data_IF_863372793596
#
_entry.id   IF_863372793596
#
_cell.length_a   1.000
_cell.length_b   1.000
_cell.length_c   1.000
_cell.angle_alpha   90.00
_cell.angle_beta   90.00
_cell.angle_gamma   90.00
#
_symmetry.space_group_name_H-M   'P 1'
#
loop_
_entity.id
_entity.type
_entity.pdbx_description
1 polymer ?
#
# COMPACT_ATOMS: atom_id res chain seq x y z
N UNK A 1 -7.44 8.93 -35.02
CA UNK A 1 -6.76 7.67 -34.60
C UNK A 1 -6.77 8.38 -32.76
N UNK A 2 -7.27 7.67 -32.23
CA UNK A 2 -6.68 7.73 -31.09
C UNK A 2 -5.98 6.73 -30.11
N UNK A 3 -4.65 6.80 -30.55
CA UNK A 3 -4.00 6.06 -29.59
C UNK A 3 -4.01 5.98 -28.13
N UNK A 4 -4.40 4.78 -27.29
CA UNK A 4 -4.38 5.31 -25.88
C UNK A 4 -2.84 5.61 -25.17
N UNK A 5 -3.08 7.18 -25.21
CA UNK A 5 -1.81 7.77 -24.69
C UNK A 5 -1.52 7.38 -23.41
N UNK A 6 -0.47 6.72 -23.16
CA UNK A 6 0.00 6.77 -22.16
C UNK A 6 1.30 5.18 -21.69
N UNK A 7 2.53 5.64 -21.10
CA UNK A 7 3.77 5.05 -21.33
C UNK A 7 3.05 3.86 -19.96
N UNK A 8 3.64 2.78 -19.80
CA UNK A 8 3.23 1.57 -18.35
C UNK A 8 3.63 2.53 -17.57
N UNK A 9 4.10 3.29 -17.13
CA UNK A 9 4.56 4.18 -15.92
C UNK A 9 2.72 5.30 -15.99
N UNK A 10 2.63 6.36 -17.08
CA UNK A 10 1.38 6.78 -16.67
C UNK A 10 0.00 5.95 -16.38
N UNK A 11 -0.01 4.40 -17.22
CA UNK A 11 -1.01 3.49 -17.05
C UNK A 11 -0.92 3.22 -15.15
N UNK A 12 0.02 2.71 -14.87
CA UNK A 12 0.34 2.03 -13.49
C UNK A 12 0.08 3.36 -12.11
N UNK A 13 0.42 4.97 -12.68
CA UNK A 13 0.23 5.94 -11.83
C UNK A 13 -1.60 5.64 -11.99
N UNK A 14 -2.30 6.23 -13.14
CA UNK A 14 -3.77 5.75 -13.01
C UNK A 14 -4.47 4.92 -11.96
N UNK A 15 -3.99 3.79 -11.91
CA UNK A 15 -4.50 2.69 -11.54
C UNK A 15 -4.23 2.45 -10.40
N UNK A 16 -3.33 3.31 -10.18
CA UNK A 16 -2.62 3.39 -8.59
C UNK A 16 -3.27 4.49 -7.84
N UNK A 17 -4.09 5.17 -8.38
CA UNK A 17 -4.94 6.25 -7.68
C UNK A 17 -6.20 6.11 -7.62
N UNK A 18 -7.10 5.10 -8.91
CA UNK A 18 -8.38 4.53 -8.88
C UNK A 18 -8.15 3.65 -7.66
N UNK A 19 -7.17 2.87 -7.69
CA UNK A 19 -6.74 2.11 -6.29
C UNK A 19 -7.03 2.18 -5.17
N UNK A 20 -6.13 3.67 -4.66
CA UNK A 20 -6.17 4.31 -3.34
C UNK A 20 -7.65 5.12 -3.01
N UNK A 21 -8.26 6.01 -4.22
CA UNK A 21 -9.72 6.41 -3.93
C UNK A 21 -10.70 5.35 -3.54
N UNK A 22 -10.93 3.85 -4.32
CA UNK A 22 -11.69 3.05 -3.91
C UNK A 22 -11.31 2.65 -2.07
N UNK A 23 -10.04 2.21 -1.97
CA UNK A 23 -9.59 2.18 -0.58
C UNK A 23 -9.75 3.14 0.43
N UNK A 24 -10.03 4.03 -0.11
CA UNK A 24 -10.25 5.15 0.69
C UNK A 24 -11.81 5.51 1.21
N UNK A 25 -12.45 5.09 -0.03
CA UNK A 25 -14.06 5.16 0.23
C UNK A 25 -14.54 3.61 0.84
N UNK A 26 -13.53 2.76 0.76
CA UNK A 26 -14.37 1.26 1.29
C UNK A 26 -14.16 1.65 2.86
N UNK A 27 -12.86 2.39 3.37
CA UNK A 27 -12.25 2.72 4.60
C UNK A 27 -12.93 3.83 5.52
N UNK A 28 -13.69 4.97 4.54
CA UNK A 28 -15.05 5.65 5.19
C UNK A 28 -15.93 5.50 5.58
N UNK A 29 -16.36 4.39 4.61
CA UNK A 29 -17.55 3.43 4.27
C UNK A 29 -17.55 2.41 6.08
N UNK A 30 -16.55 2.34 6.33
CA UNK A 30 -16.35 1.11 8.02
C UNK A 30 -16.36 2.43 8.77
N UNK A 31 -15.42 3.40 8.62
CA UNK A 31 -15.24 4.34 10.09
C UNK A 31 -16.66 4.59 10.01
N UNK A 32 -17.84 4.63 9.50
CA UNK A 32 -19.09 5.22 9.80
C UNK A 32 -19.72 4.35 10.68
N UNK A 33 -19.58 2.46 11.31
CA UNK A 33 -19.89 1.88 12.09
C UNK A 33 -18.72 1.76 13.21
N UNK A 34 -17.71 2.40 12.93
CA UNK A 34 -16.59 2.00 14.24
C UNK A 34 -16.56 2.72 15.26
N UNK A 35 -16.44 2.38 16.42
CA UNK A 35 -15.88 3.42 17.53
C UNK A 35 -14.17 3.80 18.31
N UNK A 36 -14.92 4.69 19.19
CA UNK A 36 -13.43 5.05 19.55
C UNK A 36 -12.01 4.52 20.10
N UNK A 37 -12.54 2.90 20.24
CA UNK A 37 -12.09 2.00 20.45
C UNK A 37 -10.83 1.24 19.56
N UNK A 38 -11.71 1.64 18.29
CA UNK A 38 -11.22 0.93 17.23
C UNK A 38 -10.01 1.35 16.36
N UNK A 39 -9.19 -0.07 15.50
CA UNK A 39 -7.98 0.86 14.50
C UNK A 39 -8.34 0.61 13.19
N UNK A 40 -7.95 1.68 12.68
CA UNK A 40 -8.13 1.43 11.01
C UNK A 40 -6.67 1.56 10.70
N UNK A 41 -5.97 0.31 10.08
CA UNK A 41 -5.09 -0.02 9.38
C UNK A 41 -5.15 0.63 7.69
N UNK A 42 -4.07 1.40 7.71
CA UNK A 42 -3.66 1.04 5.93
C UNK A 42 -2.86 0.29 5.68
N UNK A 43 -2.96 -0.43 4.33
CA UNK A 43 -1.13 -0.75 3.73
C UNK A 43 -0.73 0.42 2.89
N UNK A 44 0.44 0.66 3.51
CA UNK A 44 0.93 2.10 2.96
C UNK A 44 1.51 3.17 3.82
N UNK A 45 2.22 4.48 3.22
CA UNK A 45 2.54 5.32 4.27
C UNK A 45 1.20 6.61 4.20
N UNK A 46 1.55 7.09 5.05
CA UNK A 46 0.54 8.48 5.39
C UNK A 46 0.34 9.91 5.02
N UNK A 47 0.28 9.26 3.51
CA UNK A 47 0.30 10.70 2.97
C UNK A 47 -1.03 10.63 2.81
N UNK A 48 -1.67 12.01 2.72
CA UNK A 48 -3.13 12.37 2.72
C UNK A 48 -3.09 13.48 1.36
N UNK A 49 -4.21 13.53 0.59
CA UNK A 49 -3.99 14.92 -0.70
C UNK A 49 -3.34 15.40 -1.43
N UNK A 50 -3.71 14.78 -2.78
CA UNK A 50 -3.08 14.91 -3.83
C UNK A 50 -3.12 13.75 -4.59
N UNK A 51 -2.16 13.33 -5.99
CA UNK A 51 -2.15 12.14 -6.52
C UNK A 51 -1.46 10.95 -5.64
N UNK A 52 -1.39 9.97 -5.30
CA UNK A 52 -1.65 8.61 -5.06
C UNK A 52 -1.55 8.78 -3.76
N UNK A 53 -2.41 9.12 -3.26
CA UNK A 53 -2.81 9.59 -1.47
C UNK A 53 -4.44 9.23 -1.30
N UNK A 54 -3.92 8.84 0.10
CA UNK A 54 -5.27 8.82 1.08
C UNK A 54 -6.09 9.86 0.77
N UNK A 55 -7.76 9.80 0.83
CA UNK A 55 -8.63 10.83 1.01
C UNK A 55 -8.26 11.76 2.33
N UNK A 56 -8.13 12.98 2.58
CA UNK A 56 -8.26 13.88 3.73
C UNK A 56 -9.46 13.72 4.53
N UNK A 57 -10.70 13.24 4.08
CA UNK A 57 -11.92 13.41 4.57
C UNK A 57 -11.50 12.12 5.66
N UNK A 58 -11.02 11.02 4.97
CA UNK A 58 -10.78 9.55 5.77
C UNK A 58 -10.33 9.64 7.25
N UNK A 59 -8.73 10.84 7.29
CA UNK A 59 -8.08 11.22 8.30
C UNK A 59 -8.94 11.94 9.27
N UNK A 60 -9.89 13.11 8.49
CA UNK A 60 -10.77 13.96 9.34
C UNK A 60 -12.10 13.19 10.21
N UNK A 61 -12.44 12.21 9.54
CA UNK A 61 -13.51 11.52 10.27
C UNK A 61 -13.21 10.80 10.99
N UNK A 62 -11.77 10.27 10.99
CA UNK A 62 -11.07 9.45 11.59
C UNK A 62 -10.98 9.96 13.45
N UNK A 63 -10.37 11.21 13.23
CA UNK A 63 -9.97 12.14 14.21
C UNK A 63 -11.07 12.86 14.92
N UNK A 64 -11.98 13.04 14.01
CA UNK A 64 -14.02 13.40 14.83
C UNK A 64 -14.53 12.14 15.56
N UNK A 65 -14.07 11.14 15.49
CA UNK A 65 -14.60 9.55 16.07
C UNK A 65 -13.40 9.30 17.31
N UNK A 66 -12.70 9.73 17.33
CA UNK A 66 -11.23 9.43 17.83
C UNK A 66 -10.70 7.78 17.57
N UNK A 67 -10.96 7.45 16.35
CA UNK A 67 -10.57 6.18 15.44
C UNK A 67 -8.52 5.92 15.34
N UNK A 68 -8.45 5.10 16.31
CA UNK A 68 -6.84 5.17 16.38
C UNK A 68 -6.69 5.01 14.21
N UNK A 69 -6.25 5.55 13.55
CA UNK A 69 -5.97 5.42 12.40
C UNK A 69 -4.43 5.28 12.25
N UNK A 70 -3.80 3.93 11.79
CA UNK A 70 -2.32 3.98 11.58
C UNK A 70 -1.87 3.29 10.25
N UNK A 71 -0.80 3.86 9.70
CA UNK A 71 -0.49 3.30 7.97
C UNK A 71 0.64 2.53 8.30
N UNK A 72 0.52 1.63 7.42
CA UNK A 72 1.60 0.33 8.28
C UNK A 72 2.44 0.01 6.60
N UNK A 73 3.04 0.32 6.75
CA UNK A 73 4.32 0.18 5.01
C UNK A 73 5.23 -0.81 5.28
N UNK A 74 5.07 -1.92 4.25
CA UNK A 74 5.59 -2.96 3.93
C UNK A 74 7.33 -2.38 3.67
N UNK A 75 7.29 -1.25 2.33
CA UNK A 75 8.72 -0.64 2.15
C UNK A 75 8.52 0.93 2.44
N UNK A 76 9.74 1.39 2.47
CA UNK A 76 9.73 2.90 2.92
C UNK A 76 11.10 3.53 2.08
N UNK A 77 11.10 3.33 0.64
CA UNK A 77 11.79 4.30 0.34
C UNK A 77 12.80 5.10 0.59
N UNK A 78 11.96 6.60 1.40
CA UNK A 78 12.09 7.82 1.33
C UNK A 78 12.42 6.91 3.24
N UNK A 79 13.12 6.03 3.99
CA UNK A 79 14.14 5.90 4.73
C UNK A 79 15.57 5.30 4.24
N UNK A 80 16.10 5.90 3.50
CA UNK A 80 17.33 5.59 2.65
C UNK A 80 18.06 6.99 2.64
N UNK A 81 18.91 6.93 3.24
CA UNK A 81 19.98 8.60 3.00
C UNK A 81 20.65 8.65 1.70
N UNK A 82 21.37 9.54 2.08
CA UNK A 82 21.50 10.53 0.54
C UNK A 82 22.72 9.24 -0.61
N UNK A 83 23.16 8.15 0.41
CA UNK A 83 24.14 7.17 0.21
C UNK A 83 23.28 6.20 -0.19
N UNK A 84 21.86 6.11 0.28
CA UNK A 84 21.12 5.01 -0.44
C UNK A 84 21.30 3.54 0.84
N UNK A 85 21.83 3.97 2.20
CA UNK A 85 22.19 3.28 3.52
C UNK A 85 20.64 3.35 4.11
N UNK A 86 19.86 1.90 4.14
CA UNK A 86 18.33 1.94 5.10
C UNK A 86 18.72 1.93 6.54
N UNK A 87 18.10 2.71 6.99
CA UNK A 87 17.45 3.31 8.50
C UNK A 87 17.03 2.11 9.18
N UNK A 88 16.10 1.41 8.17
CA UNK A 88 14.95 0.47 9.16
C UNK A 88 16.00 -1.08 9.06
N UNK A 89 17.08 -1.20 8.57
CA UNK A 89 18.26 -2.13 8.44
C UNK A 89 19.40 -1.60 9.46
N UNK A 90 19.39 -0.07 9.46
CA UNK A 90 20.61 0.31 10.69
C UNK A 90 19.80 0.07 12.08
N UNK A 91 18.63 0.44 12.14
CA UNK A 91 17.74 0.12 13.76
C UNK A 91 17.66 -1.21 14.09
N UNK A 92 17.46 -1.78 12.98
CA UNK A 92 17.18 -3.12 13.48
C UNK A 92 18.82 -4.04 14.06
N UNK A 93 19.77 -3.65 13.85
CA UNK A 93 21.01 -4.33 13.78
C UNK A 93 21.03 -3.57 15.22
N UNK A 94 20.93 -2.35 15.82
CA UNK A 94 21.35 -1.58 16.65
C UNK A 94 20.05 -1.86 17.94
N UNK A 95 19.31 -2.36 18.10
CA UNK A 95 18.09 -2.41 18.90
C UNK A 95 18.58 -4.03 20.01
N UNK A 96 18.87 -3.92 21.08
CA UNK A 96 18.72 -4.92 21.92
C UNK A 96 17.36 -5.56 22.19
N UNK A 97 16.71 -5.07 22.00
CA UNK A 97 14.97 -5.42 22.46
C UNK A 97 14.94 -6.23 21.45
N UNK A 98 13.70 -7.53 21.47
CA UNK A 98 12.97 -8.65 20.82
C UNK A 98 11.83 -7.47 20.00
N UNK A 99 10.94 -6.74 20.93
CA UNK A 99 10.05 -5.63 20.47
C UNK A 99 10.86 -4.46 20.85
N UNK A 100 10.45 -3.60 19.68
CA UNK A 100 10.60 -2.20 19.89
C UNK A 100 9.84 -1.18 19.09
N UNK A 101 9.70 -0.16 19.13
CA UNK A 101 9.48 1.10 18.36
C UNK A 101 10.60 2.20 18.26
N UNK A 102 11.19 2.83 17.27
CA UNK A 102 11.68 3.45 16.51
C UNK A 102 10.82 4.99 16.74
N UNK A 103 10.66 5.92 17.35
CA UNK A 103 9.93 6.62 17.37
C UNK A 103 10.00 8.20 17.79
N UNK A 104 9.89 9.50 17.54
CA UNK A 104 9.88 9.50 16.05
C UNK A 104 11.27 9.29 15.07
N UNK A 105 10.67 9.05 13.86
CA UNK A 105 11.53 9.63 12.87
C UNK A 105 11.60 10.98 12.03
N UNK A 106 10.58 11.16 11.79
CA UNK A 106 9.95 12.32 10.96
C UNK A 106 8.95 12.86 11.86
N UNK A 107 8.54 14.06 12.16
CA UNK A 107 7.24 14.46 12.16
C UNK A 107 6.15 14.56 11.42
N UNK A 108 4.91 14.48 11.94
CA UNK A 108 3.50 14.95 11.11
C UNK A 108 3.90 16.01 10.84
N UNK A 109 3.64 16.50 9.66
CA UNK A 109 3.99 17.97 8.44
C UNK A 109 2.85 17.93 7.87
N UNK A 110 1.10 18.14 8.27
CA UNK A 110 0.32 18.66 6.89
C UNK A 110 0.55 19.17 5.89
N UNK A 111 1.38 20.43 6.20
CA UNK A 111 2.12 20.88 4.70
C UNK A 111 2.67 20.13 3.78
N UNK A 112 3.38 19.42 4.21
CA UNK A 112 4.06 18.63 2.81
C UNK A 112 3.12 17.35 2.97
N UNK A 113 2.21 17.52 3.16
CA UNK A 113 0.84 16.05 3.07
C UNK A 113 1.39 14.82 3.96
N UNK A 114 1.74 15.01 4.90
CA UNK A 114 2.31 13.60 5.64
C UNK A 114 1.56 13.72 7.19
N UNK A 115 0.75 13.49 7.30
CA UNK A 115 -0.32 13.27 7.95
C UNK A 115 0.26 12.69 10.02
N UNK A 116 1.01 11.81 9.65
CA UNK A 116 1.70 11.36 10.84
C UNK A 116 2.97 10.95 10.62
N UNK A 117 3.35 10.94 12.26
CA UNK A 117 4.84 10.74 12.58
C UNK A 117 5.50 9.57 12.12
N UNK A 118 6.25 9.37 11.50
CA UNK A 118 6.65 8.44 10.55
C UNK A 118 7.55 7.58 12.11
N UNK A 119 7.86 6.62 12.15
CA UNK A 119 8.20 5.36 13.08
C UNK A 119 8.63 4.14 12.32
N UNK A 120 9.71 3.43 13.30
CA UNK A 120 10.09 2.19 12.47
C UNK A 120 9.84 1.49 13.88
N UNK A 121 8.91 -0.14 13.72
CA UNK A 121 8.15 -0.66 14.61
C UNK A 121 8.75 -1.95 14.13
N UNK A 122 8.97 -3.27 15.33
CA UNK A 122 9.43 -4.58 15.23
C UNK A 122 8.10 -4.84 16.25
N UNK A 123 7.39 -6.15 15.41
CA UNK A 123 5.82 -6.21 16.39
C UNK A 123 5.99 -7.80 16.59
N UNK A 124 7.17 -8.75 15.99
CA UNK A 124 7.33 -9.89 16.57
C UNK A 124 8.82 -10.24 17.04
N UNK A 125 8.91 -10.76 17.87
CA UNK A 125 10.06 -11.48 18.49
C UNK A 125 10.72 -12.37 17.14
N UNK A 126 10.14 -13.60 16.54
CA UNK A 126 10.73 -14.70 16.18
C UNK A 126 10.84 -14.00 14.68
N UNK A 127 9.97 -13.13 14.29
CA UNK A 127 10.24 -11.97 12.94
C UNK A 127 11.48 -11.27 12.88
N UNK A 128 12.33 -11.57 11.62
CA UNK A 128 13.29 -10.64 11.43
C UNK A 128 12.78 -9.18 10.60
N UNK A 129 11.50 -9.42 10.60
CA UNK A 129 10.94 -8.32 10.14
C UNK A 129 10.72 -6.75 10.78
N UNK A 130 10.87 -5.82 10.08
CA UNK A 130 10.36 -3.95 10.77
C UNK A 130 9.77 -3.52 9.84
N UNK A 131 9.11 -2.83 9.83
CA UNK A 131 7.93 -1.82 9.18
C UNK A 131 8.19 -0.62 9.64
N UNK A 132 7.74 0.39 8.90
CA UNK A 132 7.38 1.87 8.40
C UNK A 132 6.17 1.80 9.35
N UNK A 133 5.77 2.59 10.48
CA UNK A 133 4.64 2.78 10.97
C UNK A 133 4.44 4.47 11.01
N UNK A 134 3.48 4.86 10.15
CA UNK A 134 2.87 6.20 10.19
C UNK A 134 2.04 6.63 11.58
N UNK A 135 1.98 7.08 12.33
CA UNK A 135 0.94 7.02 13.79
C UNK A 135 0.29 9.22 13.87
N UNK A 136 -0.94 9.02 13.27
CA UNK A 136 -1.50 10.50 13.02
C UNK A 136 -1.61 11.26 14.35
N UNK A 137 -1.48 12.48 14.03
CA UNK A 137 -0.73 13.47 14.61
C UNK A 137 -1.86 13.68 15.98
N UNK A 138 -2.54 13.24 15.67
CA UNK A 138 -3.50 13.52 17.05
C UNK A 138 -3.58 12.61 17.54
N UNK A 139 -3.22 11.65 17.32
CA UNK A 139 -2.69 10.47 18.52
C UNK A 139 -1.78 10.91 19.43
N UNK A 140 -0.83 11.10 18.64
CA UNK A 140 0.47 11.29 19.63
C UNK A 140 0.22 12.54 20.84
N UNK A 141 -0.70 13.00 20.63
CA UNK A 141 -0.64 14.34 21.81
C UNK A 141 -1.33 13.68 23.14
N UNK A 142 -2.26 12.49 23.49
CA UNK A 142 -3.04 12.01 24.28
C UNK A 142 -2.75 10.42 24.92
N UNK A 143 -1.83 10.02 24.17
CA UNK A 143 -1.61 8.63 24.44
C UNK A 143 -0.09 7.84 24.22
N UNK A 144 0.82 7.22 25.40
CA UNK A 144 1.78 7.00 25.01
C UNK A 144 1.66 6.05 24.26
N UNK A 145 2.50 6.02 22.85
CA UNK A 145 2.83 5.20 22.03
C UNK A 145 3.16 3.90 21.97
N UNK A 146 4.40 3.29 22.81
CA UNK A 146 3.63 2.21 23.25
C UNK A 146 2.57 1.74 23.29
N UNK A 147 1.54 1.95 24.03
CA UNK A 147 0.30 1.44 24.42
C UNK A 147 -0.54 1.45 23.19
N UNK A 148 -0.38 2.64 22.51
CA UNK A 148 -1.13 2.42 21.23
C UNK A 148 -0.88 1.31 20.19
N UNK A 149 0.55 1.33 20.24
CA UNK A 149 1.03 0.21 19.17
C UNK A 149 0.94 -1.16 19.61
N UNK A 150 0.83 -1.54 20.91
CA UNK A 150 0.88 -2.67 22.20
C UNK A 150 0.05 -3.56 20.97
N UNK A 151 -1.39 -2.99 20.99
CA UNK A 151 -2.59 -4.50 20.46
C UNK A 151 -1.82 -5.07 18.58
N UNK A 152 -0.91 -4.35 18.56
CA UNK A 152 -0.66 -5.02 16.97
C UNK A 152 0.44 -5.95 17.22
N UNK A 153 0.63 -6.31 18.27
CA UNK A 153 1.75 -7.29 18.47
C UNK A 153 1.28 -8.41 18.18
N UNK A 154 -0.15 -8.81 19.03
CA UNK A 154 -0.94 -9.92 18.92
C UNK A 154 -1.43 -10.51 17.47
N UNK A 155 -1.42 -9.25 16.45
CA UNK A 155 -2.32 -9.78 15.22
C UNK A 155 -0.99 -9.81 14.48
N UNK A 156 0.18 -9.51 14.85
CA UNK A 156 1.50 -10.13 13.91
C UNK A 156 1.83 -11.34 14.10
N UNK A 157 1.95 -11.97 15.21
CA UNK A 157 2.02 -13.14 15.34
C UNK A 157 1.48 -14.32 14.79
N UNK A 158 0.54 -13.78 13.64
CA UNK A 158 -0.12 -14.96 12.87
C UNK A 158 0.91 -15.86 12.14
N UNK A 159 0.96 -17.03 12.25
CA UNK A 159 1.96 -18.03 11.15
C UNK A 159 1.86 -18.03 9.97
N UNK A 160 0.58 -17.44 9.29
CA UNK A 160 -0.05 -17.03 8.20
C UNK A 160 1.04 -15.82 7.52
N UNK A 161 1.35 -14.67 8.32
CA UNK A 161 2.58 -13.82 8.17
C UNK A 161 3.31 -13.06 8.91
N UNK A 162 3.93 -13.89 9.79
CA UNK A 162 4.66 -13.57 10.98
C UNK A 162 5.22 -12.53 10.68
N UNK A 163 5.06 -11.06 12.09
CA UNK A 163 5.82 -10.28 12.37
C UNK A 163 4.84 -9.06 11.37
N UNK A 164 3.96 -9.10 10.35
CA UNK A 164 3.03 -8.48 10.01
C UNK A 164 1.85 -8.65 10.41
N UNK A 165 0.92 -7.32 10.86
CA UNK A 165 -0.61 -7.52 10.75
C UNK A 165 -1.35 -8.55 9.88
N UNK A 166 -2.09 -9.30 10.67
CA UNK A 166 -2.85 -10.42 9.53
C UNK A 166 -3.71 -9.57 9.08
N UNK A 167 -4.54 -8.98 9.81
CA UNK A 167 -5.78 -8.28 9.01
C UNK A 167 -5.02 -6.65 7.58
N UNK A 168 -4.15 -7.27 7.52
CA UNK A 168 -3.81 -5.95 6.30
C UNK A 168 -3.19 -7.13 5.42
N UNK A 169 -2.68 -8.41 6.06
CA UNK A 169 -2.06 -9.72 5.04
C UNK A 169 -3.51 -9.86 4.11
N UNK A 170 -5.01 -10.45 4.90
CA UNK A 170 -5.37 -10.63 4.62
C UNK A 170 -6.49 -9.80 3.52
N UNK A 171 -6.40 -8.49 3.91
CA UNK A 171 -7.20 -7.41 2.97
C UNK A 171 -6.28 -7.43 2.00
N UNK A 172 -4.40 -7.46 2.07
CA UNK A 172 -4.00 -7.52 0.31
C UNK A 172 -4.21 -9.08 -0.20
N UNK A 173 -4.12 -10.09 0.28
CA UNK A 173 -4.43 -11.55 -0.10
C UNK A 173 -5.88 -11.29 -0.87
N UNK A 174 -6.86 -11.29 -0.16
CA UNK A 174 -8.57 -11.26 -0.25
C UNK A 174 -8.74 -10.32 -1.61
N UNK A 175 -7.78 -9.28 -1.80
CA UNK A 175 -8.01 -7.84 -2.90
C UNK A 175 -6.82 -8.64 -4.08
N UNK A 176 -6.62 -9.58 -4.13
CA UNK A 176 -5.59 -9.81 -5.12
C UNK A 176 -6.31 -10.30 -6.31
N UNK A 177 -6.09 -10.22 -7.73
CA UNK A 177 -6.62 -10.84 -8.90
C UNK A 177 -6.23 -12.11 -9.26
N UNK A 178 -7.07 -12.93 -9.16
CA UNK A 178 -6.48 -14.85 -9.69
C UNK A 178 -6.29 -14.20 -11.32
N UNK A 179 -4.90 -14.53 -11.72
CA UNK A 179 -4.69 -14.97 -13.19
C UNK A 179 -5.85 -15.46 -14.00
N UNK A 180 -7.09 -16.30 -13.69
CA UNK A 180 -8.16 -16.48 -14.22
C UNK A 180 -9.00 -15.31 -14.39
N UNK A 181 -9.24 -14.54 -13.38
CA UNK A 181 -10.16 -13.47 -13.41
C UNK A 181 -9.51 -12.01 -14.67
N UNK A 182 -7.77 -12.07 -14.45
CA UNK A 182 -7.58 -11.48 -15.32
C UNK A 182 -7.08 -11.49 -16.73
N UNK A 183 -7.39 -13.12 -17.04
CA UNK A 183 -7.58 -13.93 -18.30
C UNK A 183 -9.25 -13.34 -18.36
N UNK A 184 -9.94 -13.52 -17.67
CA UNK A 184 -11.62 -13.45 -18.13
C UNK A 184 -11.45 -11.42 -18.64
N UNK A 185 -10.68 -11.25 -17.77
CA UNK A 185 -11.34 -9.86 -18.40
C UNK A 185 -10.72 -9.36 -19.77
N UNK A 186 -9.51 -9.81 -19.79
CA UNK A 186 -8.58 -10.18 -21.28
C UNK A 186 -9.29 -9.94 -21.92
N UNK A 187 -10.16 -11.66 -21.85
CA UNK A 187 -10.83 -11.89 -22.97
C UNK A 187 -12.09 -10.82 -23.49
N UNK A 188 -12.37 -10.52 -22.18
CA UNK A 188 -13.72 -9.49 -22.85
C UNK A 188 -13.49 -8.58 -23.43
N UNK A 189 -12.00 -7.87 -23.04
CA UNK A 189 -11.54 -6.59 -23.94
C UNK A 189 -11.35 -7.10 -25.62
N UNK A 190 -10.94 -8.27 -25.17
CA UNK A 190 -9.96 -8.67 -26.53
C UNK A 190 -11.72 -9.05 -27.76
N UNK A 191 -13.10 -9.42 -26.93
CA UNK A 191 -14.33 -9.58 -27.63
C UNK A 191 -14.70 -8.01 -28.45
N UNK A 192 -14.46 -7.08 -27.05
CA UNK A 192 -15.22 -5.95 -27.46
C UNK A 192 -13.74 -4.91 -28.48
N UNK A 193 -13.20 -5.14 -28.63
CA UNK A 193 -12.09 -4.75 -29.47
C UNK A 193 -12.30 -5.12 -31.00
N UNK A 194 -12.48 -6.86 -30.57
CA UNK A 194 -13.26 -7.42 -32.01
C UNK A 194 -14.45 -6.76 -32.42
N UNK A 195 -15.31 -6.75 -32.16
CA UNK A 195 -16.60 -6.44 -32.27
C UNK A 195 -16.42 -4.44 -32.70
N UNK A 196 -15.50 -3.92 -32.37
CA UNK A 196 -14.98 -2.51 -32.70
C UNK A 196 -14.39 -2.41 -34.30
N UNK A 197 -13.70 -3.37 -34.29
CA UNK A 197 -12.71 -3.79 -35.69
C UNK A 197 -11.47 -3.04 -35.31
N UNK A 198 -11.12 -3.33 -34.29
CA UNK A 198 -9.68 -2.57 -33.99
C UNK A 198 -8.97 -3.63 -33.05
N UNK A 199 -8.87 -5.22 -32.94
CA UNK A 199 -8.20 -5.92 -32.31
C UNK A 199 -7.34 -6.11 -32.80
N UNK A 200 -7.13 -6.87 -34.24
CA UNK A 200 -6.20 -7.19 -35.50
C UNK A 200 -5.06 -6.05 -35.77
N UNK A 201 -5.29 -4.77 -35.64
CA UNK A 201 -4.61 -3.17 -36.14
C UNK A 201 -3.73 -3.35 -34.45
N UNK A 202 -4.22 -3.91 -33.16
CA UNK A 202 -3.29 -3.54 -32.37
C UNK A 202 -2.01 -4.59 -31.82
N UNK A 203 -3.05 -6.20 -32.49
CA UNK A 203 -2.04 -7.45 -31.97
C UNK A 203 -1.06 -7.01 -33.31
N UNK A 204 -1.28 -6.42 -34.50
CA UNK A 204 -0.03 -5.94 -35.08
C UNK A 204 1.12 -5.02 -34.28
N UNK A 205 0.33 -4.07 -34.29
CA UNK A 205 1.23 -3.40 -33.07
C UNK A 205 1.91 -3.76 -31.82
N UNK A 206 0.99 -4.59 -31.01
CA UNK A 206 1.61 -5.80 -30.25
C UNK A 206 2.97 -6.46 -30.69
N UNK A 207 2.62 -7.22 -31.50
CA UNK A 207 3.96 -7.80 -32.43
C UNK A 207 4.67 -7.51 -32.79
N UNK A 208 4.67 -6.11 -32.98
CA UNK A 208 5.88 -5.13 -33.47
C UNK A 208 7.03 -4.62 -32.11
N UNK A 209 6.14 -4.63 -30.98
CA UNK A 209 7.34 -4.07 -30.04
C UNK A 209 7.69 -4.70 -28.84
N UNK A 210 6.78 -6.05 -29.06
CA UNK A 210 6.76 -7.17 -27.70
C UNK A 210 7.80 -8.31 -27.61
N UNK A 211 8.72 -8.02 -28.62
CA UNK A 211 10.21 -9.01 -28.65
C UNK A 211 10.97 -9.43 -27.66
N UNK A 212 10.97 -8.31 -26.61
CA UNK A 212 11.30 -9.14 -25.13
C UNK A 212 10.65 -9.36 -24.30
N UNK A 213 9.08 -9.72 -24.50
CA UNK A 213 8.35 -9.93 -23.77
C UNK A 213 8.19 -11.27 -23.72
N UNK A 214 8.38 -11.58 -25.03
CA UNK A 214 8.36 -13.30 -25.29
C UNK A 214 9.86 -13.78 -25.20
N UNK A 215 10.75 -13.51 -24.82
CA UNK A 215 12.20 -13.43 -24.67
C UNK A 215 11.82 -13.91 -23.16
N UNK A 216 11.10 -13.36 -22.49
CA UNK A 216 10.61 -13.21 -20.89
C UNK A 216 9.94 -13.99 -20.86
N UNK A 217 9.55 -15.01 -21.78
CA UNK A 217 8.07 -15.62 -21.72
C UNK A 217 6.84 -15.29 -20.64
N UNK A 218 7.02 -13.99 -21.15
CA UNK A 218 5.25 -12.92 -20.82
C UNK A 218 4.61 -13.56 -21.37
N UNK A 219 3.32 -14.34 -21.18
CA UNK A 219 2.06 -14.64 -22.46
C UNK A 219 0.90 -13.16 -22.43
N UNK A 220 1.05 -12.78 -21.46
CA UNK A 220 -0.32 -11.68 -21.19
C UNK A 220 0.66 -10.24 -21.15
N UNK A 221 0.10 -9.08 -21.46
CA UNK A 221 0.27 -7.82 -20.89
C UNK A 221 -0.29 -7.43 -19.89
N UNK A 222 -0.83 -8.20 -18.61
CA UNK A 222 -1.05 -8.12 -17.40
C UNK A 222 0.47 -8.60 -16.49
N UNK A 223 0.78 -9.58 -17.02
CA UNK A 223 2.18 -10.22 -16.33
C UNK A 223 3.11 -9.69 -16.29
N UNK A 224 3.17 -8.22 -17.28
CA UNK A 224 4.04 -7.22 -16.90
C UNK A 224 4.07 -5.89 -15.88
N UNK A 225 2.27 -5.72 -16.01
CA UNK A 225 1.84 -4.83 -14.66
C UNK A 225 2.05 -5.29 -13.88
N UNK A 226 3.15 -5.80 -12.60
CA UNK A 226 3.17 -6.14 -11.15
C UNK A 226 2.34 -5.13 -10.55
N UNK A 227 1.55 -5.53 -10.38
CA UNK A 227 0.38 -4.96 -9.11
C UNK A 227 1.22 -5.57 -8.02
N UNK A 228 2.67 -4.67 -7.75
CA UNK A 228 3.33 -4.94 -6.45
C UNK A 228 3.09 -6.26 -5.13
N UNK A 229 3.44 -7.16 -5.66
CA UNK A 229 3.24 -8.49 -5.06
C UNK A 229 4.31 -8.06 -3.58
N UNK A 230 4.12 -7.09 -2.66
CA UNK A 230 4.98 -6.71 -1.49
C UNK A 230 4.27 -7.55 -0.65
#
# INVERSE_FOLDING_TARGET
MHTVVGDAYVRRRILQDARLNLESEIALNLVRDAGESDYLLLDGASYFGGERKFWVDLYGKCKEKGIKLLAISKQSPALHDEKGRDLVAATYMLSFHPLWIYYPVTRANIHEHLYGDVSIIKLCEESSRVFRCDIMEYLTHYREVPELISPLISISEDPRCIGYPVTLWLAHDFSTPSDSKLLHHHDQVEETLADAGLLDVLRIEELSCNFPDELHGVKHPFEREWIEHV
#
